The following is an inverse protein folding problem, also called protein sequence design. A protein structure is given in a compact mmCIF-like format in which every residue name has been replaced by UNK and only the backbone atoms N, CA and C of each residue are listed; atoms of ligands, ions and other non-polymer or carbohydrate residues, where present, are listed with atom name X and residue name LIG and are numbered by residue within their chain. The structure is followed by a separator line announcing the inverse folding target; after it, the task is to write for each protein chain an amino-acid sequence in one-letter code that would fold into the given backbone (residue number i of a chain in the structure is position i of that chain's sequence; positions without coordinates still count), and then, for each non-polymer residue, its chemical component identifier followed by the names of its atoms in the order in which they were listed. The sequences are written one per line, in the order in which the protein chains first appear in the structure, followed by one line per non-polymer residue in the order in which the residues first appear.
data_IF_736725603802
#
_entry.id   IF_736725603802
#
_cell.length_a   1.000
_cell.length_b   1.000
_cell.length_c   1.000
_cell.angle_alpha   90.00
_cell.angle_beta   90.00
_cell.angle_gamma   90.00
#
_symmetry.space_group_name_H-M   'P 1'
#
loop_
_entity.id
_entity.type
_entity.pdbx_description
1 polymer ?
#
# COMPACT_ATOMS: atom_id res chain seq x y z
N UNK A 1 -32.40 -32.81 -22.03
CA UNK A 1 -31.24 -32.60 -21.12
C UNK A 1 -31.90 -31.93 -19.98
N UNK A 2 -32.11 -33.17 -19.19
CA UNK A 2 -32.69 -32.65 -17.54
C UNK A 2 -32.08 -31.82 -16.99
N UNK A 3 -33.19 -31.12 -16.19
CA UNK A 3 -32.90 -29.72 -15.60
C UNK A 3 -32.00 -29.60 -14.70
N UNK A 4 -31.93 -31.34 -13.95
CA UNK A 4 -30.92 -31.21 -12.92
C UNK A 4 -29.76 -31.55 -12.93
N UNK A 5 -29.53 -32.36 -14.34
CA UNK A 5 -28.22 -31.99 -14.82
C UNK A 5 -27.31 -30.96 -15.36
N UNK A 6 -28.18 -29.91 -15.99
CA UNK A 6 -27.84 -28.87 -16.26
C UNK A 6 -27.15 -28.08 -14.82
N UNK A 7 -28.26 -27.87 -13.95
CA UNK A 7 -27.82 -27.49 -12.62
C UNK A 7 -27.04 -28.26 -11.74
N UNK A 8 -26.97 -29.10 -12.11
CA UNK A 8 -25.21 -29.95 -11.62
C UNK A 8 -23.68 -29.54 -12.27
N UNK A 9 -24.14 -29.17 -13.47
CA UNK A 9 -23.18 -28.73 -14.27
C UNK A 9 -23.05 -27.22 -14.16
N UNK A 10 -23.92 -26.39 -14.18
CA UNK A 10 -23.41 -25.20 -13.24
C UNK A 10 -22.53 -25.37 -11.70
N UNK A 11 -23.14 -25.66 -11.26
CA UNK A 11 -22.68 -25.77 -9.88
C UNK A 11 -21.19 -26.45 -9.97
N UNK A 12 -20.91 -27.28 -10.25
CA UNK A 12 -19.41 -27.90 -11.35
C UNK A 12 -18.37 -27.20 -11.16
N UNK A 13 -19.14 -26.19 -12.21
CA UNK A 13 -18.48 -24.76 -12.90
C UNK A 13 -18.16 -23.80 -12.12
N UNK A 14 -18.94 -23.21 -11.51
CA UNK A 14 -19.12 -21.95 -10.58
C UNK A 14 -17.38 -22.83 -9.37
N UNK A 15 -17.65 -23.77 -8.93
CA UNK A 15 -16.70 -24.57 -7.95
C UNK A 15 -15.49 -24.15 -8.59
N UNK A 16 -15.24 -24.53 -9.84
CA UNK A 16 -14.12 -24.11 -10.29
C UNK A 16 -12.97 -22.95 -10.27
N UNK A 17 -14.20 -21.89 -9.87
CA UNK A 17 -13.19 -20.88 -10.32
C UNK A 17 -12.83 -19.71 -8.42
N UNK A 18 -12.97 -20.52 -7.39
CA UNK A 18 -12.35 -19.84 -6.57
C UNK A 18 -10.72 -19.64 -6.46
N UNK A 19 -10.22 -19.92 -7.21
CA UNK A 19 -8.34 -20.08 -7.51
C UNK A 19 -7.50 -19.01 -7.76
N UNK A 20 -8.45 -18.37 -8.67
CA UNK A 20 -7.83 -16.63 -9.71
C UNK A 20 -7.94 -15.52 -9.04
N UNK A 21 -7.42 -14.93 -7.30
CA UNK A 21 -7.94 -13.94 -7.39
C UNK A 21 -6.46 -13.68 -5.84
N UNK A 22 -5.37 -13.24 -6.20
CA UNK A 22 -4.48 -12.61 -5.46
C UNK A 22 -4.78 -11.25 -5.85
N UNK A 23 -5.36 -10.34 -5.14
CA UNK A 23 -4.76 -9.41 -5.05
C UNK A 23 -3.80 -8.60 -4.60
N UNK A 24 -2.32 -8.85 -5.04
CA UNK A 24 -0.70 -8.80 -4.73
C UNK A 24 -0.84 -6.95 -5.10
N UNK A 25 0.36 -6.30 -3.86
CA UNK A 25 0.72 -4.97 -3.90
C UNK A 25 1.06 -4.52 -5.44
N UNK A 26 1.21 -3.48 -5.81
CA UNK A 26 1.39 -2.88 -6.91
C UNK A 26 3.09 -2.68 -7.26
N UNK A 27 3.55 -3.62 -7.55
CA UNK A 27 5.30 -3.22 -7.23
C UNK A 27 5.53 -2.62 -8.73
N UNK A 28 6.47 -1.52 -8.77
CA UNK A 28 6.90 -1.16 -9.95
C UNK A 28 8.55 -0.87 -9.57
N UNK A 29 9.13 -1.71 -11.27
CA UNK A 29 10.97 -1.72 -10.53
C UNK A 29 11.10 -0.37 -11.77
N UNK A 30 12.13 0.40 -10.98
CA UNK A 30 13.25 1.02 -11.67
C UNK A 30 14.61 0.70 -12.04
N UNK A 31 14.42 0.92 -13.58
CA UNK A 31 16.28 0.64 -13.64
C UNK A 31 17.42 1.86 -13.91
N UNK A 32 16.92 2.99 -13.50
CA UNK A 32 17.20 4.26 -14.05
C UNK A 32 17.85 4.61 -12.74
N UNK A 33 16.92 4.35 -11.35
CA UNK A 33 17.18 5.40 -10.19
C UNK A 33 18.80 4.21 -9.61
N UNK A 34 19.53 5.01 -9.10
CA UNK A 34 21.06 4.90 -8.48
C UNK A 34 21.03 3.76 -7.29
N UNK A 35 21.20 2.45 -7.79
CA UNK A 35 21.25 1.53 -6.85
C UNK A 35 22.60 1.63 -5.63
N UNK A 36 21.73 2.01 -4.46
CA UNK A 36 23.02 1.73 -3.50
C UNK A 36 22.50 0.61 -2.42
N UNK A 37 23.45 -0.33 -1.99
CA UNK A 37 23.69 -1.13 -1.14
C UNK A 37 22.43 -0.74 0.36
N UNK A 38 21.66 -1.67 0.20
CA UNK A 38 20.77 -1.43 1.31
C UNK A 38 19.54 -0.46 0.98
N UNK A 39 19.53 0.13 -0.46
CA UNK A 39 18.52 0.93 -0.84
C UNK A 39 18.30 0.53 -2.44
N UNK A 40 17.96 -0.29 -2.74
CA UNK A 40 17.15 -0.82 -3.87
C UNK A 40 16.01 -1.80 -3.74
N UNK A 41 15.16 -1.20 -2.94
CA UNK A 41 14.18 -1.97 -2.59
C UNK A 41 12.94 -1.64 -3.89
N UNK A 42 11.77 -2.39 -4.46
CA UNK A 42 11.10 -1.51 -5.48
C UNK A 42 10.28 -0.27 -4.49
N UNK A 43 9.49 0.52 -6.27
CA UNK A 43 8.64 1.09 -5.73
C UNK A 43 7.31 0.82 -5.55
N UNK A 44 6.92 1.23 -4.14
CA UNK A 44 6.09 0.48 -4.21
C UNK A 44 4.55 1.34 -3.66
N UNK A 45 3.15 1.62 -4.15
CA UNK A 45 2.36 2.54 -4.44
C UNK A 45 1.73 2.14 -2.47
N UNK A 46 2.16 3.21 -1.65
CA UNK A 46 2.04 3.02 -0.59
C UNK A 46 0.66 3.70 0.16
N UNK A 47 -0.23 3.49 1.17
CA UNK A 47 -1.60 4.16 1.78
C UNK A 47 -0.76 4.64 3.33
N UNK A 48 -0.96 5.73 3.31
CA UNK A 48 -0.13 6.18 4.97
C UNK A 48 -1.64 6.96 5.72
N UNK A 49 -1.94 6.64 6.49
CA UNK A 49 -3.08 6.69 7.59
C UNK A 49 -2.25 7.47 8.60
N UNK A 50 -2.77 8.78 9.06
CA UNK A 50 -2.15 9.25 10.47
C UNK A 50 -3.10 9.42 11.54
N UNK A 51 -2.51 9.52 12.39
CA UNK A 51 -3.19 9.89 13.35
C UNK A 51 -3.08 10.87 14.68
N UNK A 52 -4.19 11.53 14.81
CA UNK A 52 -3.74 12.56 15.88
C UNK A 52 -4.55 12.43 17.39
N UNK A 53 -3.87 12.32 18.61
CA UNK A 53 -5.06 12.35 19.92
C UNK A 53 -5.39 10.88 19.69
N UNK A 54 -4.75 9.78 19.26
CA UNK A 54 -5.23 8.46 19.03
C UNK A 54 -6.40 8.51 18.24
N UNK A 55 -7.05 9.89 17.44
CA UNK A 55 -8.37 10.14 16.38
C UNK A 55 -7.23 9.92 15.07
N UNK A 56 -8.16 8.96 14.20
CA UNK A 56 -7.63 8.98 12.70
C UNK A 56 -7.68 9.94 12.04
N UNK A 57 -6.94 10.95 11.19
CA UNK A 57 -6.94 12.07 10.94
C UNK A 57 -6.78 12.02 9.07
N UNK A 58 -5.71 12.88 8.47
CA UNK A 58 -5.95 12.49 6.90
C UNK A 58 -5.40 11.75 6.28
N UNK A 59 -5.60 10.63 5.87
CA UNK A 59 -5.02 9.45 4.95
C UNK A 59 -4.42 10.14 3.56
N UNK A 60 -3.38 9.87 3.54
CA UNK A 60 -2.30 9.89 2.11
C UNK A 60 -2.75 9.06 1.39
N UNK A 61 -3.31 8.65 -0.14
CA UNK A 61 -3.38 7.94 -0.82
C UNK A 61 -2.18 7.76 -2.06
N UNK A 62 -2.11 7.02 -2.96
CA UNK A 62 -1.38 7.30 -3.73
C UNK A 62 0.32 7.65 -3.60
N UNK A 63 0.82 7.59 -2.38
CA UNK A 63 2.23 7.82 -2.40
C UNK A 63 3.08 6.57 -2.80
N UNK A 64 3.55 6.96 -3.93
CA UNK A 64 5.13 6.02 -4.17
C UNK A 64 6.31 6.49 -4.27
N UNK A 65 6.95 5.76 -3.30
CA UNK A 65 8.54 5.98 -2.90
C UNK A 65 9.21 4.19 -2.84
N UNK A 66 10.57 4.25 -3.32
CA UNK A 66 11.47 3.85 -2.49
C UNK A 66 11.83 3.67 -0.89
N UNK A 67 11.15 2.77 -0.03
CA UNK A 67 11.50 2.92 1.12
C UNK A 67 12.67 1.99 1.47
N UNK A 68 13.42 2.70 2.89
CA UNK A 68 14.76 1.99 2.84
C UNK A 68 14.31 0.77 3.53
N UNK A 69 13.34 0.44 4.17
CA UNK A 69 13.21 -0.59 5.23
C UNK A 69 11.97 -1.36 3.97
N UNK A 70 11.67 -2.44 4.07
CA UNK A 70 10.84 -3.08 3.88
C UNK A 70 9.44 -3.13 4.72
N UNK A 71 8.35 -2.81 3.70
CA UNK A 71 7.28 -2.26 4.29
C UNK A 71 6.56 -3.47 4.77
N UNK A 72 5.46 -3.69 5.65
CA UNK A 72 4.53 -4.93 5.59
C UNK A 72 3.27 -4.65 4.69
N UNK A 73 2.68 -5.42 3.79
CA UNK A 73 2.09 -5.94 3.14
C UNK A 73 0.61 -5.64 3.34
N UNK A 74 0.36 -5.09 5.03
CA UNK A 74 -0.96 -5.06 5.53
C UNK A 74 -0.97 -3.71 6.12
N UNK A 75 -1.35 -2.76 6.35
CA UNK A 75 -1.65 -1.73 7.15
C UNK A 75 -1.68 -2.00 8.48
N UNK A 76 -3.05 -2.75 8.59
CA UNK A 76 -2.96 -3.85 9.94
C UNK A 76 -2.33 -3.80 11.26
N UNK A 77 -1.12 -4.62 10.44
CA UNK A 77 -0.28 -5.43 11.26
C UNK A 77 0.99 -4.38 11.23
N UNK A 78 1.09 -3.06 10.40
CA UNK A 78 2.57 -2.02 10.27
C UNK A 78 2.60 -1.41 12.24
N UNK A 79 3.37 -1.29 12.23
CA UNK A 79 3.91 -0.45 13.92
C UNK A 79 3.71 1.08 13.74
N UNK A 80 2.81 1.46 14.37
CA UNK A 80 2.68 2.87 14.46
C UNK A 80 4.13 3.75 14.95
N UNK A 81 4.91 4.70 13.57
CA UNK A 81 5.58 5.58 14.26
C UNK A 81 5.41 6.75 15.16
N UNK A 82 5.54 7.45 15.36
CA UNK A 82 5.23 8.81 16.14
C UNK A 82 5.91 9.62 15.53
N UNK A 83 5.64 10.52 13.94
CA UNK A 83 6.08 11.32 13.09
C UNK A 83 5.98 12.83 13.46
N UNK A 84 7.08 13.61 13.26
CA UNK A 84 7.11 15.18 13.06
C UNK A 84 6.40 15.87 11.93
N UNK A 85 5.44 16.64 11.69
CA UNK A 85 5.08 17.08 10.76
C UNK A 85 6.04 18.61 10.53
N UNK A 86 6.48 18.52 9.44
CA UNK A 86 6.58 19.61 9.16
C UNK A 86 6.07 20.70 9.04
N UNK A 87 7.00 21.77 9.47
CA UNK A 87 5.76 23.21 9.73
C UNK A 87 6.53 24.08 8.64
N UNK A 88 6.17 24.45 7.40
CA UNK A 88 5.13 24.21 6.81
C UNK A 88 5.94 23.05 6.11
N UNK A 89 4.28 22.56 5.57
CA UNK A 89 4.16 21.09 4.96
C UNK A 89 4.72 20.69 3.87
N UNK A 90 5.03 21.83 2.88
CA UNK A 90 5.44 22.13 1.70
C UNK A 90 6.99 22.77 1.46
N UNK A 91 7.81 22.28 2.91
CA UNK A 91 9.17 22.89 2.85
C UNK A 91 9.75 23.69 2.22
N UNK A 92 9.21 24.59 1.23
CA UNK A 92 9.17 25.79 0.30
C UNK A 92 9.09 26.95 0.86
N UNK A 93 8.49 27.24 2.00
CA UNK A 93 7.98 28.31 2.65
C UNK A 93 8.29 28.45 3.90
N UNK A 94 9.21 29.48 4.65
CA UNK A 94 10.19 29.93 5.76
C UNK A 94 9.51 29.58 6.79
N UNK A 95 9.83 28.63 8.07
CA UNK A 95 9.59 27.82 9.05
C UNK A 95 8.73 28.96 9.53
N UNK A 96 7.86 29.31 10.55
CA UNK A 96 7.47 30.20 11.06
C UNK A 96 7.69 30.17 12.70
N UNK A 97 8.66 29.35 13.10
CA UNK A 97 9.11 29.05 13.86
C UNK A 97 10.45 28.70 14.12
N UNK A 98 11.55 30.02 14.37
CA UNK A 98 13.01 29.79 14.72
C UNK A 98 13.08 28.74 15.32
N UNK A 99 14.02 27.80 15.03
CA UNK A 99 14.61 26.58 15.68
C UNK A 99 15.69 27.70 16.40
#
# INVERSE_FOLDING_TARGET
MDARRVANIVIAVLAMFPWIASAGDIVHHDDVAPKKPGCDNNFVLVKVPTWVDDVEDTEYVGVGARFGLTLESKEKHANRARLALADPPDYCTMSKKKV
#
